data_IF_990982824254
#
_entry.id   IF_990982824254
#
_cell.length_a   1.000
_cell.length_b   1.000
_cell.length_c   1.000
_cell.angle_alpha   90.00
_cell.angle_beta   90.00
_cell.angle_gamma   90.00
#
_symmetry.space_group_name_H-M   'P 1'
#
loop_
_entity.id
_entity.type
_entity.pdbx_description
1 polymer ?
#
# COMPACT_ATOMS: atom_id res chain seq x y z
N UNK A 1 70.39 20.39 -18.11
CA UNK A 1 70.26 21.44 -17.04
C UNK A 1 69.30 20.48 -15.89
N UNK A 2 68.97 20.00 -15.27
CA UNK A 2 68.64 18.89 -13.88
C UNK A 2 67.17 19.74 -13.95
N UNK A 3 65.89 19.00 -13.53
CA UNK A 3 64.76 19.16 -12.94
C UNK A 3 64.64 18.28 -11.75
N UNK A 4 64.25 18.82 -10.46
CA UNK A 4 64.19 17.68 -9.39
C UNK A 4 63.08 17.10 -9.58
N UNK A 5 62.91 16.13 -8.85
CA UNK A 5 61.70 15.63 -8.43
C UNK A 5 60.93 16.05 -6.92
N UNK A 6 59.87 15.67 -6.62
CA UNK A 6 58.91 16.33 -5.46
C UNK A 6 58.02 15.08 -4.89
N UNK A 7 58.84 14.16 -3.81
CA UNK A 7 58.41 13.15 -3.70
C UNK A 7 57.22 13.76 -2.19
N UNK A 8 56.29 12.87 -1.85
CA UNK A 8 55.24 13.00 -0.75
C UNK A 8 55.44 12.93 0.48
N UNK A 9 54.69 13.61 1.18
CA UNK A 9 54.80 13.47 3.07
C UNK A 9 53.43 13.22 3.14
N UNK A 10 52.79 11.73 3.53
CA UNK A 10 51.53 11.91 4.79
C UNK A 10 52.08 11.90 6.28
N UNK A 11 51.53 12.89 7.23
CA UNK A 11 51.37 12.21 8.55
C UNK A 11 50.02 11.05 8.79
N UNK A 12 50.64 10.38 10.18
CA UNK A 12 49.91 9.42 10.54
C UNK A 12 49.17 9.95 12.04
N UNK A 13 48.04 8.88 12.63
CA UNK A 13 47.09 9.05 13.36
C UNK A 13 47.34 9.21 14.91
N UNK A 14 46.52 9.92 15.63
CA UNK A 14 46.88 10.26 17.06
C UNK A 14 46.25 9.42 18.28
N UNK A 15 46.49 8.53 18.93
CA UNK A 15 46.04 7.62 19.54
C UNK A 15 45.17 8.20 21.05
N UNK A 16 44.39 8.29 21.98
CA UNK A 16 44.32 8.56 23.29
C UNK A 16 43.80 7.56 23.78
N UNK A 17 43.99 7.38 25.18
CA UNK A 17 43.52 6.04 26.08
C UNK A 17 43.14 6.70 27.57
N UNK A 18 42.66 6.07 28.55
CA UNK A 18 42.57 6.60 29.41
C UNK A 18 41.12 7.23 30.51
N UNK A 19 40.41 6.93 31.12
CA UNK A 19 40.48 6.15 32.39
C UNK A 19 39.13 5.85 32.92
N UNK A 20 38.66 4.67 33.39
CA UNK A 20 38.15 4.13 35.28
C UNK A 20 36.52 4.88 35.32
N UNK A 21 35.62 4.35 35.87
CA UNK A 21 34.56 4.43 36.13
C UNK A 21 34.74 4.69 37.98
N UNK A 22 33.32 4.88 38.78
CA UNK A 22 32.74 3.75 39.77
C UNK A 22 31.31 3.67 39.08
N UNK A 23 30.97 2.93 40.23
CA UNK A 23 29.72 2.45 40.34
C UNK A 23 28.77 2.91 40.94
N UNK A 24 27.50 3.09 40.72
CA UNK A 24 26.26 2.98 41.80
C UNK A 24 25.20 2.24 41.40
N UNK A 25 24.48 2.03 42.30
CA UNK A 25 23.13 0.99 42.43
C UNK A 25 22.31 1.53 42.06
N UNK A 26 21.35 0.43 41.45
CA UNK A 26 19.98 0.36 41.00
C UNK A 26 18.76 1.19 42.26
N UNK A 27 17.79 2.11 42.19
CA UNK A 27 16.61 1.03 42.49
C UNK A 27 15.35 0.70 41.30
N UNK A 28 15.03 -0.20 41.70
CA UNK A 28 13.77 -1.18 40.83
C UNK A 28 12.51 -0.07 40.92
N UNK A 29 11.65 -0.83 39.87
CA UNK A 29 10.03 -0.20 39.75
C UNK A 29 9.78 0.33 39.23
N UNK A 30 8.62 0.84 37.89
CA UNK A 30 7.77 0.70 37.97
C UNK A 30 7.23 0.39 36.50
N UNK A 31 6.40 -0.52 36.46
CA UNK A 31 5.15 -1.12 35.46
C UNK A 31 4.94 -0.21 34.98
N UNK A 32 5.32 0.74 33.99
CA UNK A 32 4.27 1.39 32.76
C UNK A 32 3.69 0.24 31.80
N UNK A 33 2.43 0.37 32.18
CA UNK A 33 1.03 -0.27 31.54
C UNK A 33 1.19 0.51 30.38
N UNK A 34 1.50 -0.76 28.91
CA UNK A 34 1.52 -0.13 27.49
C UNK A 34 -0.01 -0.31 27.62
N UNK A 35 -0.91 0.34 27.48
CA UNK A 35 -2.17 0.44 27.13
C UNK A 35 -2.13 0.90 25.27
N UNK A 36 -1.96 -0.19 24.95
CA UNK A 36 -2.53 -0.12 23.37
C UNK A 36 -3.44 0.64 23.49
N UNK A 37 -4.37 2.02 22.46
CA UNK A 37 -5.21 2.30 22.23
C UNK A 37 -5.52 1.34 20.86
N UNK A 38 -6.40 0.52 21.03
CA UNK A 38 -7.00 -0.07 19.98
C UNK A 38 -8.21 1.40 19.43
N UNK A 39 -7.63 1.68 18.64
CA UNK A 39 -9.26 3.05 17.59
C UNK A 39 -10.28 1.56 17.79
N UNK A 40 -10.97 1.29 18.26
CA UNK A 40 -11.72 0.52 17.82
C UNK A 40 -12.99 1.05 16.80
N UNK A 41 -12.69 0.87 15.96
CA UNK A 41 -13.76 1.65 15.08
C UNK A 41 -14.74 1.32 15.26
N UNK A 42 -15.91 1.74 15.87
CA UNK A 42 -17.43 1.50 16.29
C UNK A 42 -18.31 1.27 15.12
N UNK A 43 -18.30 -0.24 14.92
CA UNK A 43 -19.51 -0.35 14.53
C UNK A 43 -20.58 0.72 14.23
N UNK A 44 -20.92 1.73 13.63
CA UNK A 44 -22.18 2.92 14.25
C UNK A 44 -23.20 1.69 13.15
N UNK A 45 -24.02 1.67 14.13
CA UNK A 45 -25.62 0.75 14.01
C UNK A 45 -26.47 2.33 13.82
N UNK A 46 -27.29 1.71 12.44
CA UNK A 46 -27.39 3.27 11.75
C UNK A 46 -28.87 3.70 12.72
N UNK A 47 -28.52 4.78 13.24
CA UNK A 47 -29.05 5.70 13.72
C UNK A 47 -29.13 6.91 13.15
N UNK A 48 -30.27 7.58 12.25
CA UNK A 48 -31.03 8.36 11.72
C UNK A 48 -30.96 9.58 11.71
N UNK A 49 -29.15 10.05 11.11
CA UNK A 49 -29.17 11.50 10.87
C UNK A 49 -29.71 11.68 9.20
N UNK A 50 -30.90 12.50 8.77
CA UNK A 50 -31.20 12.86 7.80
C UNK A 50 -30.05 13.96 7.65
N UNK A 51 -28.57 13.91 6.82
CA UNK A 51 -28.34 15.06 6.17
C UNK A 51 -28.50 14.20 4.47
N UNK A 52 -29.16 14.53 4.21
CA UNK A 52 -29.12 14.94 2.42
C UNK A 52 -28.45 15.67 1.97
N UNK A 53 -27.04 14.99 1.91
CA UNK A 53 -26.12 14.73 0.92
C UNK A 53 -26.06 13.62 -0.05
N UNK A 54 -26.82 13.85 -1.16
CA UNK A 54 -26.98 12.92 -2.42
C UNK A 54 -25.60 12.52 -2.63
N UNK A 55 -24.93 11.32 -1.81
CA UNK A 55 -23.10 11.31 -2.67
C UNK A 55 -22.74 10.65 -3.99
N UNK A 56 -22.50 11.31 -4.42
CA UNK A 56 -22.63 11.09 -5.99
C UNK A 56 -21.68 10.02 -6.51
N UNK A 57 -22.80 8.63 -6.59
CA UNK A 57 -22.11 7.38 -6.87
C UNK A 57 -21.47 7.57 -8.23
N UNK A 58 -20.12 7.03 -8.60
CA UNK A 58 -19.76 7.19 -9.68
C UNK A 58 -20.37 6.57 -10.58
N UNK A 59 -20.73 7.30 -11.94
CA UNK A 59 -21.62 6.46 -13.20
C UNK A 59 -20.87 5.71 -14.30
N UNK A 60 -20.09 4.09 -14.64
CA UNK A 60 -19.38 3.80 -14.97
C UNK A 60 -19.38 4.46 -16.44
N UNK A 61 -18.29 4.98 -17.16
CA UNK A 61 -18.38 5.47 -18.44
C UNK A 61 -18.19 4.31 -19.42
N UNK A 62 -18.09 4.15 -20.95
CA UNK A 62 -17.36 2.92 -22.01
C UNK A 62 -16.07 2.26 -21.41
N UNK A 63 -15.51 3.21 -21.83
CA UNK A 63 -14.06 2.70 -20.85
C UNK A 63 -13.67 2.43 -19.86
N UNK A 64 -14.56 2.28 -18.69
CA UNK A 64 -14.48 1.55 -17.55
C UNK A 64 -14.80 0.14 -17.55
N UNK A 65 -15.35 -0.34 -18.24
CA UNK A 65 -15.72 -1.90 -18.74
C UNK A 65 -14.48 -2.25 -19.46
N UNK A 66 -13.75 -1.61 -20.75
CA UNK A 66 -12.64 -2.09 -21.19
C UNK A 66 -11.41 -2.19 -19.93
N UNK A 67 -11.65 -1.41 -18.75
CA UNK A 67 -10.43 -1.60 -17.76
C UNK A 67 -11.13 -2.86 -17.09
N UNK A 68 -12.29 -2.72 -16.50
CA UNK A 68 -12.33 -3.73 -15.52
C UNK A 68 -11.97 -4.74 -16.00
N UNK A 69 -12.50 -5.49 -17.46
CA UNK A 69 -12.46 -6.72 -17.95
C UNK A 69 -10.95 -7.04 -18.31
N UNK A 70 -10.01 -5.88 -18.88
CA UNK A 70 -8.63 -5.69 -18.82
C UNK A 70 -8.03 -6.10 -17.46
N UNK A 71 -8.32 -5.56 -16.62
CA UNK A 71 -7.68 -5.79 -15.34
C UNK A 71 -8.49 -7.29 -14.29
N UNK A 72 -9.65 -7.88 -14.73
CA UNK A 72 -9.83 -9.02 -14.59
C UNK A 72 -8.99 -10.02 -14.89
N UNK A 73 -8.89 -10.06 -16.40
CA UNK A 73 -8.28 -11.37 -17.47
C UNK A 73 -6.95 -11.21 -17.13
N UNK A 74 -6.05 -10.09 -16.38
CA UNK A 74 -4.80 -10.24 -16.04
C UNK A 74 -5.24 -10.88 -14.43
N UNK A 75 -5.92 -10.54 -13.84
CA UNK A 75 -6.23 -11.65 -12.55
C UNK A 75 -6.51 -12.94 -12.45
N UNK A 76 -7.48 -13.49 -13.60
CA UNK A 76 -7.17 -14.80 -13.79
C UNK A 76 -6.30 -15.09 -14.09
N UNK A 77 -5.54 -14.68 -15.37
CA UNK A 77 -3.94 -15.50 -15.58
C UNK A 77 -3.22 -15.19 -14.38
N UNK A 78 -2.96 -14.78 -13.23
CA UNK A 78 -2.14 -15.01 -12.04
C UNK A 78 -2.93 -16.20 -10.95
N UNK A 79 -4.32 -15.68 -11.20
CA UNK A 79 -4.72 -17.28 -9.99
C UNK A 79 -4.75 -18.35 -10.37
N UNK A 80 -5.11 -18.45 -12.32
CA UNK A 80 -5.82 -19.62 -12.28
C UNK A 80 -7.19 -19.94 -12.50
N UNK A 81 -7.92 -19.18 -12.41
CA UNK A 81 -9.06 -19.49 -12.27
C UNK A 81 -9.99 -17.97 -12.02
N UNK A 82 -11.41 -18.10 -12.87
CA UNK A 82 -12.32 -17.37 -13.13
C UNK A 82 -13.08 -17.31 -12.38
N UNK A 83 -13.97 -15.85 -11.79
CA UNK A 83 -15.43 -16.46 -10.83
C UNK A 83 -16.54 -16.35 -11.76
N UNK A 84 -17.50 -16.80 -11.32
CA UNK A 84 -18.82 -17.02 -12.15
C UNK A 84 -19.62 -15.46 -11.99
N UNK A 85 -19.15 -14.82 -11.34
CA UNK A 85 -19.78 -13.71 -10.84
C UNK A 85 -19.19 -12.57 -11.67
N UNK A 86 -19.55 -11.90 -12.75
CA UNK A 86 -19.56 -10.78 -13.65
C UNK A 86 -19.13 -9.29 -13.37
N UNK A 87 -18.51 -8.63 -13.70
CA UNK A 87 -18.32 -7.20 -13.21
C UNK A 87 -17.58 -7.34 -11.93
N UNK A 88 -17.43 -6.26 -11.02
CA UNK A 88 -16.79 -5.96 -10.23
C UNK A 88 -16.78 -7.28 -9.11
N UNK A 89 -17.76 -7.54 -8.54
CA UNK A 89 -17.65 -8.45 -7.57
C UNK A 89 -16.96 -9.97 -8.14
N UNK A 90 -17.30 -10.29 -8.95
CA UNK A 90 -15.90 -11.56 -9.05
C UNK A 90 -14.68 -10.95 -9.28
N UNK A 91 -14.37 -9.26 -9.78
CA UNK A 91 -12.58 -9.03 -9.64
C UNK A 91 -12.61 -8.87 -7.80
N UNK A 92 -13.55 -8.67 -6.93
CA UNK A 92 -13.30 -8.68 -5.70
C UNK A 92 -13.18 -10.63 -5.76
N UNK A 93 -13.81 -11.08 -6.01
CA UNK A 93 -13.30 -12.85 -5.58
C UNK A 93 -12.09 -13.45 -6.03
N UNK A 94 -11.51 -12.99 -7.28
CA UNK A 94 -9.85 -13.02 -7.79
C UNK A 94 -9.48 -12.59 -6.80
N UNK A 95 -9.34 -11.04 -6.29
CA UNK A 95 -8.70 -10.73 -5.45
C UNK A 95 -8.47 -11.46 -3.97
N UNK A 96 -9.39 -12.01 -3.51
CA UNK A 96 -10.04 -12.64 -2.49
C UNK A 96 -9.12 -14.13 -2.65
N UNK A 97 -8.98 -14.73 -3.73
CA UNK A 97 -8.10 -15.63 -4.21
C UNK A 97 -7.25 -15.57 -4.09
N UNK A 98 -6.41 -14.67 -4.89
CA UNK A 98 -5.02 -14.34 -4.96
C UNK A 98 -4.45 -14.82 -3.86
N UNK A 99 -5.19 -13.59 -2.60
CA UNK A 99 -3.99 -13.95 -1.13
C UNK A 99 -4.54 -14.71 -0.43
N UNK A 100 -5.33 -16.09 -0.83
CA UNK A 100 -5.99 -17.35 0.03
C UNK A 100 -4.80 -18.11 -0.59
N UNK A 101 -4.91 -18.20 -2.16
CA UNK A 101 -4.31 -18.96 -2.85
C UNK A 101 -2.40 -19.01 -2.82
N UNK A 102 -1.75 -17.90 -2.09
CA UNK A 102 -0.68 -17.27 -1.75
C UNK A 102 0.38 -17.81 -0.57
N UNK A 103 1.53 -18.48 -0.58
CA UNK A 103 2.11 -18.54 0.25
C UNK A 103 2.51 -18.00 1.66
N UNK A 104 2.26 -16.77 0.97
CA UNK A 104 2.66 -15.69 1.93
C UNK A 104 1.91 -14.05 1.43
N UNK A 105 2.62 -13.28 2.33
CA UNK A 105 1.84 -12.35 1.91
C UNK A 105 2.96 -11.37 1.07
N UNK A 106 4.22 -11.85 1.33
CA UNK A 106 5.12 -11.60 -0.24
C UNK A 106 4.89 -12.29 -1.50
N UNK A 107 4.67 -12.95 -1.45
CA UNK A 107 3.89 -13.91 -2.20
C UNK A 107 2.55 -13.14 -3.21
N UNK A 108 2.17 -12.98 -2.29
CA UNK A 108 0.42 -11.80 -2.54
C UNK A 108 0.90 -10.67 -3.52
N UNK A 109 2.00 -9.87 -2.86
CA UNK A 109 2.36 -8.74 -3.32
C UNK A 109 3.50 -8.87 -4.78
N UNK A 110 4.03 -9.76 -4.88
CA UNK A 110 4.87 -10.02 -6.39
C UNK A 110 3.98 -10.54 -7.75
N UNK A 111 3.07 -10.91 -6.94
CA UNK A 111 1.76 -11.24 -8.09
C UNK A 111 0.98 -9.97 -8.60
N UNK A 112 0.59 -9.10 -7.12
CA UNK A 112 -0.06 -8.02 -7.47
C UNK A 112 1.15 -7.05 -7.99
N UNK A 113 2.29 -7.12 -7.97
CA UNK A 113 3.08 -6.21 -8.98
C UNK A 113 3.06 -7.13 -10.39
N UNK A 114 3.02 -8.04 -10.52
CA UNK A 114 3.04 -8.82 -12.23
C UNK A 114 2.18 -8.43 -12.62
N UNK A 115 0.74 -8.56 -11.82
CA UNK A 115 -0.60 -7.82 -12.52
C UNK A 115 -0.89 -6.33 -12.91
N UNK A 116 -0.35 -5.92 -11.95
CA UNK A 116 -0.20 -4.35 -12.31
C UNK A 116 0.89 -3.94 -13.74
N UNK A 117 1.84 -4.57 -13.35
CA UNK A 117 2.91 -4.45 -14.76
C UNK A 117 2.33 -4.74 -16.33
N UNK A 118 1.39 -6.09 -16.09
CA UNK A 118 1.00 -6.68 -17.49
C UNK A 118 0.21 -5.65 -17.88
N UNK A 119 -0.66 -4.63 -17.25
CA UNK A 119 -1.89 -4.24 -17.67
C UNK A 119 -1.12 -3.25 -18.94
N UNK A 120 -0.10 -2.83 -18.95
CA UNK A 120 1.06 -1.86 -19.48
C UNK A 120 1.55 -2.37 -20.99
N UNK A 121 1.90 -1.83 -22.01
CA UNK A 121 2.39 -2.39 -23.15
C UNK A 121 4.34 -2.22 -22.60
N UNK A 122 4.76 -3.47 -23.31
CA UNK A 122 6.03 -3.54 -22.81
C UNK A 122 7.29 -2.94 -22.63
N UNK A 123 6.97 -1.86 -23.82
CA UNK A 123 7.67 -0.66 -23.45
C UNK A 123 7.74 0.65 -22.60
N UNK A 124 6.07 0.92 -22.29
CA UNK A 124 5.86 2.17 -21.93
C UNK A 124 6.06 2.29 -20.88
N UNK A 125 6.38 1.50 -19.52
CA UNK A 125 6.80 1.30 -18.40
C UNK A 125 8.40 2.17 -18.31
N UNK A 126 9.41 1.25 -19.29
CA UNK A 126 10.22 2.10 -19.37
C UNK A 126 10.91 3.49 -19.44
N UNK A 127 9.94 3.51 -21.06
CA UNK A 127 10.06 4.82 -21.32
C UNK A 127 9.39 6.12 -20.09
N UNK A 128 8.99 5.72 -20.51
CA UNK A 128 8.08 6.70 -19.06
C UNK A 128 9.21 6.89 -17.63
N UNK A 129 9.61 5.79 -17.15
CA UNK A 129 10.76 6.10 -15.97
C UNK A 129 11.83 7.15 -16.55
N UNK A 130 12.20 6.41 -17.56
CA UNK A 130 13.69 7.01 -18.66
C UNK A 130 13.32 8.85 -18.82
N UNK A 131 11.88 8.82 -19.44
CA UNK A 131 11.95 10.24 -20.32
C UNK A 131 11.47 10.99 -19.20
N UNK A 132 10.06 10.47 -18.43
CA UNK A 132 8.94 11.63 -17.60
C UNK A 132 9.50 11.65 -16.24
N UNK A 133 9.86 10.34 -15.81
CA UNK A 133 10.21 10.31 -14.26
C UNK A 133 11.02 11.43 -13.86
N UNK A 134 12.54 11.82 -14.18
CA UNK A 134 13.34 12.82 -14.31
C UNK A 134 13.21 14.25 -14.14
N UNK A 135 11.85 14.19 -15.00
CA UNK A 135 11.84 15.65 -15.12
C UNK A 135 11.54 16.28 -13.87
N UNK A 136 11.98 18.12 -13.79
CA UNK A 136 11.70 19.04 -12.54
C UNK A 136 11.69 17.70 -11.46
N UNK A 137 13.15 17.49 -11.52
CA UNK A 137 12.98 16.12 -9.79
C UNK A 137 11.75 15.39 -9.93
N UNK A 138 10.81 14.94 -10.57
CA UNK A 138 9.51 14.04 -10.54
C UNK A 138 8.47 14.50 -10.50
N UNK A 139 8.71 16.00 -10.24
CA UNK A 139 7.58 16.38 -9.98
C UNK A 139 6.40 16.68 -10.95
N UNK A 140 6.68 16.69 -12.30
CA UNK A 140 5.91 16.31 -13.31
C UNK A 140 5.05 15.20 -13.60
N UNK A 141 5.74 14.10 -13.00
CA UNK A 141 5.82 12.48 -13.38
C UNK A 141 4.59 12.73 -12.28
N UNK A 142 4.56 12.95 -11.07
CA UNK A 142 3.86 12.94 -10.21
C UNK A 142 2.50 13.13 -10.19
N UNK A 143 2.72 14.80 -10.96
CA UNK A 143 1.48 15.14 -10.97
C UNK A 143 0.46 14.59 -12.13
N UNK A 144 1.44 14.05 -13.34
CA UNK A 144 0.95 13.40 -14.82
C UNK A 144 0.10 11.62 -14.32
N UNK A 145 0.93 11.07 -13.14
CA UNK A 145 0.45 9.91 -12.55
C UNK A 145 -1.19 10.43 -12.09
N UNK A 146 -1.00 11.32 -10.99
CA UNK A 146 -2.25 11.52 -10.18
C UNK A 146 -3.25 11.86 -10.92
N UNK A 147 -3.31 12.58 -12.25
CA UNK A 147 -4.34 12.85 -12.77
C UNK A 147 -4.62 11.50 -13.78
N UNK A 148 -3.89 10.95 -14.46
CA UNK A 148 -4.45 9.54 -15.03
C UNK A 148 -4.79 8.70 -13.95
N UNK A 149 -3.87 8.85 -13.58
CA UNK A 149 -5.24 7.84 -11.74
C UNK A 149 -6.81 8.39 -12.04
N UNK A 150 -7.14 9.45 -11.13
CA UNK A 150 -8.61 10.10 -11.37
C UNK A 150 -9.07 9.53 -12.70
N UNK A 151 -8.57 9.99 -13.89
CA UNK A 151 -9.24 9.66 -15.22
C UNK A 151 -9.52 7.92 -15.57
N UNK A 152 -8.33 6.85 -15.55
CA UNK A 152 -8.46 5.88 -15.38
C UNK A 152 -8.63 4.99 -14.39
N UNK A 153 -9.09 4.97 -12.58
CA UNK A 153 -9.04 3.90 -11.90
C UNK A 153 -10.29 4.35 -10.60
N UNK A 154 -11.03 5.28 -11.25
CA UNK A 154 -12.36 5.91 -10.77
C UNK A 154 -13.49 4.29 -10.66
N UNK A 155 -13.33 3.85 -11.80
CA UNK A 155 -14.00 2.43 -11.90
C UNK A 155 -13.84 1.56 -10.57
N UNK A 156 -12.48 1.07 -10.08
CA UNK A 156 -11.93 0.73 -9.48
C UNK A 156 -11.90 0.92 -7.99
N UNK A 157 -11.93 2.07 -7.92
CA UNK A 157 -11.88 3.02 -6.48
C UNK A 157 -12.69 3.39 -5.81
N UNK A 158 -13.90 3.96 -6.67
CA UNK A 158 -14.78 5.21 -6.28
C UNK A 158 -14.82 6.77 -6.90
N UNK A 159 -14.79 7.52 -6.20
CA UNK A 159 -15.34 8.84 -6.73
C UNK A 159 -13.50 9.75 -6.10
N UNK A 160 -12.52 9.64 -7.35
CA UNK A 160 -11.52 10.65 -6.74
C UNK A 160 -11.29 11.88 -7.00
N UNK A 161 -10.43 12.40 -6.26
CA UNK A 161 -10.00 13.86 -7.05
C UNK A 161 -8.59 14.11 -6.78
N UNK A 162 -8.44 15.08 -7.45
CA UNK A 162 -6.95 15.51 -7.43
C UNK A 162 -6.60 16.50 -6.31
N UNK A 163 -5.72 16.32 -5.16
CA UNK A 163 -5.36 16.94 -4.06
C UNK A 163 -3.63 17.34 -4.18
N UNK A 164 -3.47 18.78 -3.48
CA UNK A 164 -2.31 19.44 -3.10
C UNK A 164 -1.76 18.24 -1.62
N UNK A 165 -0.44 17.96 -1.74
CA UNK A 165 0.56 17.12 -0.78
C UNK A 165 1.75 18.05 -0.78
N UNK A 166 2.16 17.91 0.62
CA UNK A 166 3.35 17.84 0.89
C UNK A 166 4.39 17.21 0.28
N UNK A 167 5.83 17.76 -0.24
CA UNK A 167 6.68 16.83 -0.76
C UNK A 167 7.58 17.13 0.52
N UNK A 168 8.85 16.12 0.32
CA UNK A 168 10.03 16.14 1.41
C UNK A 168 10.82 17.41 0.93
N UNK A 169 10.65 18.32 0.02
CA UNK A 169 11.06 19.14 -0.13
C UNK A 169 10.89 20.31 0.55
N UNK A 170 9.80 20.45 1.44
CA UNK A 170 8.76 21.21 1.83
C UNK A 170 7.99 22.33 1.11
N UNK A 171 7.64 21.70 -0.56
CA UNK A 171 7.03 22.31 -1.36
C UNK A 171 5.74 21.55 -1.37
N UNK A 172 4.27 22.20 -2.31
CA UNK A 172 2.93 21.67 -1.69
C UNK A 172 3.49 21.45 -3.79
N UNK A 173 2.45 19.95 -4.02
CA UNK A 173 2.00 19.72 -5.71
C UNK A 173 0.47 19.26 -5.44
N UNK A 174 0.20 19.44 -6.59
CA UNK A 174 -0.90 18.75 -6.89
C UNK A 174 -1.15 17.24 -7.35
N UNK A 175 -0.11 16.01 -6.57
CA UNK A 175 0.05 14.76 -6.94
C UNK A 175 -0.41 14.25 -5.86
N UNK A 176 -1.20 14.27 -4.81
CA UNK A 176 -2.06 13.48 -4.59
C UNK A 176 -3.46 12.86 -5.10
N UNK A 177 -3.51 12.01 -4.86
CA UNK A 177 -5.35 12.00 -5.09
C UNK A 177 -6.22 10.97 -4.03
N UNK A 178 -7.10 11.62 -3.34
CA UNK A 178 -7.96 11.41 -2.65
C UNK A 178 -9.20 10.92 -2.94
N UNK A 179 -9.66 9.39 -2.33
CA UNK A 179 -10.44 8.34 -2.69
C UNK A 179 -11.53 8.99 -1.61
N UNK A 180 -12.69 9.59 -1.66
CA UNK A 180 -14.06 9.38 -0.77
C UNK A 180 -14.11 8.36 -0.34
N UNK A 181 -14.59 7.28 -1.23
CA UNK A 181 -14.85 5.75 -0.32
C UNK A 181 -14.22 5.20 -1.46
N UNK A 182 -13.15 4.43 -0.91
CA UNK A 182 -12.49 3.18 -1.65
C UNK A 182 -13.43 1.86 -1.75
N UNK A 183 -14.08 1.83 -2.86
CA UNK A 183 -14.96 0.60 -3.61
C UNK A 183 -14.10 -0.98 -3.42
N UNK A 184 -12.89 -1.00 -3.21
CA UNK A 184 -11.94 -2.00 -3.49
C UNK A 184 -12.05 -2.47 -1.91
N UNK A 185 -11.25 -1.42 -1.11
CA UNK A 185 -11.67 -1.44 0.26
C UNK A 185 -13.22 -2.25 0.98
N UNK A 186 -13.96 -1.19 0.73
CA UNK A 186 -15.44 -1.76 1.01
C UNK A 186 -16.37 -3.12 0.37
N UNK A 187 -15.94 -3.53 -0.68
CA UNK A 187 -16.02 -4.46 -1.29
C UNK A 187 -15.48 -5.67 -0.71
N UNK A 188 -14.14 -5.72 -0.71
CA UNK A 188 -13.34 -6.60 0.03
C UNK A 188 -13.43 -7.26 1.72
N UNK A 189 -14.08 -5.53 1.90
CA UNK A 189 -14.17 -5.63 3.76
C UNK A 189 -12.74 -6.62 4.83
N UNK A 190 -11.57 -6.36 4.03
CA UNK A 190 -10.68 -6.98 4.41
C UNK A 190 -9.20 -6.17 4.57
N UNK A 191 -8.82 -5.52 5.39
CA UNK A 191 -7.47 -4.90 5.71
C UNK A 191 -6.45 -5.48 5.19
N UNK A 192 -6.13 -7.04 5.75
CA UNK A 192 -5.11 -8.01 4.74
C UNK A 192 -5.17 -8.09 3.24
N UNK A 193 -6.39 -7.94 2.49
CA UNK A 193 -6.37 -7.82 1.13
C UNK A 193 -5.81 -6.34 0.66
N UNK A 194 -6.29 -5.50 1.76
CA UNK A 194 -6.12 -3.73 1.18
C UNK A 194 -4.47 -3.54 0.95
N UNK A 195 -3.75 -3.99 2.00
CA UNK A 195 -2.90 -3.89 2.37
C UNK A 195 -1.83 -4.67 1.26
N UNK A 196 -2.11 -5.91 0.93
CA UNK A 196 -1.34 -6.57 0.26
C UNK A 196 -1.36 -7.15 -1.16
N UNK A 197 -2.81 -6.61 -1.67
CA UNK A 197 -3.41 -6.38 -3.00
C UNK A 197 -3.12 -4.99 -3.99
N UNK A 198 -3.50 -4.07 -2.95
CA UNK A 198 -3.34 -2.80 -3.41
C UNK A 198 -2.18 -1.75 -2.63
N UNK A 199 -1.93 -1.60 -1.59
CA UNK A 199 -1.30 -0.51 -1.00
C UNK A 199 0.00 -1.19 -1.34
N UNK A 200 0.52 -1.95 -0.46
CA UNK A 200 2.70 -2.21 -0.48
C UNK A 200 2.39 -2.75 -2.75
N UNK A 201 2.04 -3.18 -3.36
CA UNK A 201 2.24 -3.49 -4.53
C UNK A 201 1.60 -2.51 -5.66
N UNK A 202 1.09 -1.20 -5.14
CA UNK A 202 0.88 -0.06 -5.96
C UNK A 202 2.38 0.92 -5.78
N UNK A 203 2.40 0.96 -4.03
CA UNK A 203 3.57 1.62 -4.00
C UNK A 203 4.85 0.92 -4.26
N UNK A 204 4.97 -0.70 -4.29
CA UNK A 204 6.43 -0.74 -5.18
C UNK A 204 6.02 -1.01 -6.66
N UNK A 205 5.29 -0.69 -7.24
CA UNK A 205 5.39 -0.86 -8.76
C UNK A 205 5.79 0.51 -9.22
N UNK A 206 4.93 1.99 -8.38
CA UNK A 206 5.07 2.82 -8.75
C UNK A 206 6.52 3.56 -8.37
N UNK A 207 6.92 3.23 -7.89
CA UNK A 207 8.79 3.40 -7.40
C UNK A 207 9.64 2.28 -8.28
N UNK A 208 9.19 1.14 -8.37
CA UNK A 208 10.15 0.35 -8.75
C UNK A 208 10.43 0.09 -10.85
N UNK A 209 9.08 0.85 -11.32
CA UNK A 209 8.88 0.71 -12.46
C UNK A 209 8.57 2.05 -13.00
N UNK A 210 7.92 2.81 -12.52
CA UNK A 210 7.54 4.16 -12.65
C UNK A 210 8.55 5.35 -12.47
N UNK A 211 9.13 4.88 -11.43
CA UNK A 211 10.57 5.77 -11.21
C UNK A 211 9.77 6.89 -10.10
N UNK A 212 9.15 7.03 -9.82
CA UNK A 212 7.92 7.54 -8.72
C UNK A 212 7.23 7.23 -7.56
N UNK A 213 7.50 7.73 -6.51
CA UNK A 213 7.61 7.13 -5.16
C UNK A 213 5.62 7.66 -4.88
N UNK A 214 5.54 6.47 -3.92
CA UNK A 214 3.90 6.66 -3.56
C UNK A 214 4.11 5.96 -2.38
N UNK A 215 3.42 7.51 -1.41
CA UNK A 215 2.65 6.68 0.02
C UNK A 215 1.34 6.58 -0.10
N UNK A 216 0.66 5.56 0.29
CA UNK A 216 -0.89 5.33 0.41
C UNK A 216 -1.17 5.14 1.74
N UNK A 217 -2.47 6.11 1.93
CA UNK A 217 -2.73 5.96 3.22
C UNK A 217 -4.34 5.60 3.55
N UNK A 218 -5.13 4.61 3.37
CA UNK A 218 -5.98 3.58 3.36
C UNK A 218 -6.48 4.52 4.62
N UNK A 219 -7.63 4.49 5.40
CA UNK A 219 -8.39 4.61 6.25
C UNK A 219 -9.51 3.64 6.53
N UNK A 220 -9.31 2.63 7.48
CA UNK A 220 -10.30 1.79 7.81
C UNK A 220 -11.88 1.66 8.40
N UNK A 221 -11.82 3.08 9.16
CA UNK A 221 -13.34 3.31 9.53
C UNK A 221 -13.99 3.88 8.60
N UNK A 222 -13.58 4.64 7.27
CA UNK A 222 -14.69 5.89 6.53
C UNK A 222 -14.24 5.17 5.40
N UNK A 223 -13.49 4.40 5.14
CA UNK A 223 -12.92 3.59 3.82
C UNK A 223 -12.65 4.58 2.72
N UNK A 224 -12.04 5.91 3.15
CA UNK A 224 -11.34 6.93 2.21
C UNK A 224 -9.60 6.28 2.43
N UNK A 225 -9.04 6.97 1.08
CA UNK A 225 -7.52 6.32 0.88
C UNK A 225 -7.08 7.54 -0.12
N UNK A 226 -5.92 8.19 0.48
CA UNK A 226 -4.74 9.45 0.22
C UNK A 226 -3.89 8.37 -0.34
N UNK A 227 -3.83 8.61 -1.46
CA UNK A 227 -2.73 8.60 -2.40
C UNK A 227 -1.53 9.81 -2.40
N UNK A 228 -0.21 9.79 -1.96
CA UNK A 228 0.83 10.81 -2.33
C UNK A 228 2.08 10.37 -3.21
N UNK A 229 1.74 11.02 -4.60
CA UNK A 229 2.75 10.32 -5.12
C UNK A 229 4.05 11.67 -5.38
N UNK A 230 4.92 11.29 -5.36
CA UNK A 230 6.18 11.95 -5.01
C UNK A 230 6.85 11.65 -3.62
N UNK A 231 6.14 11.22 -2.86
CA UNK A 231 6.41 11.02 -1.10
C UNK A 231 6.80 9.29 -1.22
N UNK A 232 8.02 9.38 -0.59
CA UNK A 232 8.43 7.92 -0.19
C UNK A 232 7.58 7.24 0.93
N UNK A 233 6.89 6.22 1.04
CA UNK A 233 6.45 5.67 2.50
C UNK A 233 7.46 5.23 3.37
N UNK A 234 6.42 5.56 4.69
CA UNK A 234 7.83 5.19 5.60
C UNK A 234 8.35 4.01 5.92
N UNK A 235 9.06 3.19 6.57
CA UNK A 235 9.71 2.27 7.11
C UNK A 235 8.43 1.13 7.52
N UNK A 236 8.44 -0.13 7.07
CA UNK A 236 7.02 -0.91 7.87
C UNK A 236 6.99 -1.13 9.14
N UNK A 237 7.94 -0.59 10.38
CA UNK A 237 7.87 -0.80 11.25
C UNK A 237 7.11 0.68 11.99
N UNK A 238 7.30 1.77 11.00
CA UNK A 238 6.92 2.84 11.44
C UNK A 238 5.20 3.27 10.69
N UNK A 239 5.14 2.01 9.33
CA UNK A 239 3.53 2.11 8.97
C UNK A 239 2.74 1.86 10.08
N UNK A 240 2.34 3.01 10.39
CA UNK A 240 0.46 2.06 11.50
C UNK A 240 -0.29 1.34 10.82
N UNK A 241 -1.00 1.52 9.54
CA UNK A 241 -2.07 0.84 8.60
C UNK A 241 -1.42 -0.39 8.64
N UNK A 242 -0.04 -1.08 8.29
CA UNK A 242 0.58 -2.51 8.47
C UNK A 242 0.12 -3.28 10.27
N UNK A 243 -0.21 -1.98 11.27
CA UNK A 243 -0.29 -2.62 12.42
C UNK A 243 -1.98 -2.83 12.62
N UNK A 244 -2.46 -2.58 12.17
CA UNK A 244 -4.31 -2.54 12.13
C UNK A 244 -4.77 -3.51 11.77
N UNK A 245 -6.08 -4.20 12.80
CA UNK A 245 -6.26 -5.84 12.82
C UNK A 245 -6.98 -5.83 11.22
N UNK A 246 -6.97 -7.08 11.21
CA UNK A 246 -8.44 -7.16 10.28
C UNK A 246 -9.68 -6.94 10.75
N UNK A 247 -10.76 -6.16 10.32
CA UNK A 247 -12.41 -5.94 10.37
C UNK A 247 -12.61 -7.40 10.84
N UNK A 248 -13.19 -7.14 11.37
CA UNK A 248 -14.46 -8.26 12.28
C UNK A 248 -15.14 -8.77 11.22
N UNK A 249 -15.65 -8.61 10.17
CA UNK A 249 -16.52 -8.87 9.00
C UNK A 249 -15.20 -9.82 7.76
N UNK A 250 -13.75 -9.49 8.00
CA UNK A 250 -13.04 -10.04 6.46
C UNK A 250 -13.32 -11.55 6.37
N UNK A 251 -13.60 -11.84 5.15
CA UNK A 251 -13.84 -12.89 5.22
C UNK A 251 -12.84 -14.16 4.92
N UNK A 252 -11.13 -13.64 4.91
CA UNK A 252 -10.28 -14.12 4.59
C UNK A 252 -10.17 -14.26 6.17
N UNK A 253 -10.14 -13.60 7.26
CA UNK A 253 -9.69 -13.59 8.53
C UNK A 253 -10.76 -15.36 8.85
N UNK A 254 -11.79 -14.76 8.87
CA UNK A 254 -13.12 -15.66 9.22
C UNK A 254 -12.63 -16.95 8.44
N UNK A 255 -12.55 -17.16 7.09
CA UNK A 255 -12.33 -18.54 6.81
C UNK A 255 -10.74 -19.34 7.55
N UNK A 256 -9.94 -18.37 7.69
CA UNK A 256 -8.36 -19.11 8.18
C UNK A 256 -8.76 -19.53 9.53
N UNK A 257 -10.01 -18.81 10.11
CA UNK A 257 -10.36 -19.11 11.88
C UNK A 257 -10.74 -20.28 11.96
N UNK A 258 -11.37 -20.79 10.73
CA UNK A 258 -12.61 -21.93 10.76
C UNK A 258 -11.50 -23.14 10.07
N UNK A 259 -10.54 -22.96 9.49
CA UNK A 259 -9.59 -23.88 9.24
C UNK A 259 -8.93 -24.48 10.27
N UNK A 260 -8.30 -23.28 11.01
CA UNK A 260 -7.44 -23.85 12.26
C UNK A 260 -8.62 -24.31 12.88
N UNK A 261 -9.37 -23.87 13.80
CA UNK A 261 -10.30 -24.70 14.37
C UNK A 261 -10.89 -25.97 13.88
N UNK A 262 -10.57 -26.29 12.55
CA UNK A 262 -10.89 -27.43 12.31
C UNK A 262 -9.42 -28.46 12.37
N UNK A 263 -8.46 -27.94 12.43
CA UNK A 263 -7.19 -28.51 12.30
C UNK A 263 -7.28 -28.92 13.28
N UNK A 264 -7.22 -28.02 14.65
CA UNK A 264 -7.26 -28.22 16.05
C UNK A 264 -8.03 -29.55 15.94
N UNK A 265 -9.24 -29.27 15.68
CA UNK A 265 -10.04 -30.74 16.41
C UNK A 265 -9.93 -31.96 15.91
N UNK A 266 -9.39 -31.86 14.33
CA UNK A 266 -9.03 -33.43 13.94
C UNK A 266 -7.38 -33.60 15.02
N UNK A 267 -6.64 -32.53 15.69
CA UNK A 267 -5.48 -33.02 16.48
C UNK A 267 -5.45 -33.66 17.63
N UNK A 268 -7.24 -33.47 18.28
CA UNK A 268 -7.66 -33.84 19.59
C UNK A 268 -7.86 -35.23 19.10
N UNK A 269 -7.22 -36.13 20.25
CA UNK A 269 -6.92 -37.30 19.94
C UNK A 269 -8.74 -38.14 20.92
N UNK A 270 -9.18 -38.25 19.76
CA UNK A 270 -10.53 -39.15 20.57
C UNK A 270 -9.93 -40.44 21.71
N UNK A 271 -10.81 -39.80 22.84
CA UNK A 271 -10.56 -40.67 23.94
C UNK A 271 -11.65 -41.51 23.78
#
# INVERSE_FOLDING_TARGET
>A
MKMTPLALTLPAPQTVMVSSSPIYLLPTSSLQNRTSFRAFCSSVSPETIHSEGSKAEYKPGILDHFFLNSFRDKLVKEVGWDSEKPGYGGLIELAKALMMNSRSNSHTKDAAVRILKSLFPPLLLELYKILIAPIDGGRVAAMMIARVTVLTCQWLMGTCKVNSVDLPDGTSCNSGVFVERCKYLEESKCVGICINTCKLPTQSFFKDYMGVPLLMEPNFCDYSCQFKFGVSPPLPENDDTLKEPCLDVCPIANKRREIRRNVDVMKCPKA
#
